data_IF_415511509203
#
_entry.id   IF_415511509203
#
_cell.length_a   1.000
_cell.length_b   1.000
_cell.length_c   1.000
_cell.angle_alpha   90.00
_cell.angle_beta   90.00
_cell.angle_gamma   90.00
#
_symmetry.space_group_name_H-M   'P 1'
#
loop_
_entity.id
_entity.type
_entity.pdbx_description
1 polymer ?
#
# COMPACT_ATOMS: atom_id res chain seq x y z
N UNK A 1 -17.32 -19.50 11.36
CA UNK A 1 -18.07 -19.85 10.39
C UNK A 1 -17.25 -20.53 8.98
N UNK A 2 -16.15 -19.55 8.85
CA UNK A 2 -15.05 -19.77 7.75
C UNK A 2 -14.59 -21.61 8.38
N UNK A 3 -14.19 -21.91 9.27
CA UNK A 3 -13.56 -23.16 9.62
C UNK A 3 -14.25 -24.17 9.28
N UNK A 4 -15.67 -24.17 9.33
CA UNK A 4 -16.81 -24.74 9.31
C UNK A 4 -17.05 -25.22 7.32
N UNK A 5 -17.05 -24.11 7.10
CA UNK A 5 -17.04 -24.20 5.34
C UNK A 5 -16.10 -24.84 4.89
N UNK A 6 -14.54 -24.80 5.30
CA UNK A 6 -13.37 -25.58 4.63
C UNK A 6 -13.45 -27.11 5.65
N UNK A 7 -13.41 -27.33 6.18
CA UNK A 7 -14.23 -28.48 6.99
C UNK A 7 -15.29 -29.06 6.07
N UNK A 8 -16.18 -28.52 5.37
CA UNK A 8 -17.61 -29.00 5.31
C UNK A 8 -16.54 -30.06 3.45
N UNK A 9 -16.00 -28.88 3.17
CA UNK A 9 -15.79 -29.11 1.43
C UNK A 9 -14.74 -29.59 1.00
N UNK A 10 -13.50 -30.26 2.19
CA UNK A 10 -12.36 -30.96 2.49
C UNK A 10 -11.41 -29.88 1.73
N UNK A 11 -11.66 -28.70 1.88
CA UNK A 11 -10.99 -27.77 0.95
C UNK A 11 -9.35 -27.30 1.68
N UNK A 12 -9.36 -28.17 2.96
CA UNK A 12 -8.36 -27.32 3.97
C UNK A 12 -7.04 -27.44 3.68
N UNK A 13 -6.44 -27.83 2.46
CA UNK A 13 -5.34 -27.51 1.66
C UNK A 13 -5.34 -26.83 0.97
N UNK A 14 -6.18 -26.08 0.51
CA UNK A 14 -6.35 -24.84 -0.24
C UNK A 14 -6.59 -23.35 0.29
N UNK A 15 -6.65 -23.69 1.90
CA UNK A 15 -7.36 -22.83 2.79
C UNK A 15 -5.81 -22.29 3.52
N UNK A 16 -4.76 -23.65 3.59
CA UNK A 16 -3.29 -24.01 4.43
C UNK A 16 -2.39 -23.09 3.66
N UNK A 17 -2.73 -23.25 1.95
CA UNK A 17 -1.88 -22.95 0.87
C UNK A 17 -1.98 -21.25 0.84
N UNK A 18 -3.32 -21.10 1.05
CA UNK A 18 -3.73 -19.74 0.92
C UNK A 18 -3.02 -18.91 2.08
N UNK A 19 -2.97 -19.17 3.26
CA UNK A 19 -2.68 -19.00 4.10
C UNK A 19 -1.00 -18.70 4.31
N UNK A 20 -0.48 -19.92 3.90
CA UNK A 20 0.98 -20.28 3.49
C UNK A 20 1.96 -19.41 2.46
N UNK A 21 1.39 -19.23 1.56
CA UNK A 21 1.21 -18.74 0.17
C UNK A 21 1.16 -17.34 0.22
N UNK A 22 0.17 -16.48 1.34
CA UNK A 22 -0.72 -15.22 1.06
C UNK A 22 -0.06 -14.38 2.88
N UNK A 23 0.46 -15.32 3.35
CA UNK A 23 0.47 -14.56 4.85
C UNK A 23 1.41 -13.69 5.00
N UNK A 24 0.82 -12.59 4.86
CA UNK A 24 1.10 -11.22 5.34
C UNK A 24 0.54 -9.66 5.09
N UNK A 25 0.02 -9.94 4.03
CA UNK A 25 -0.83 -8.28 3.94
C UNK A 25 -2.54 -8.54 3.40
N UNK A 26 -3.31 -8.83 4.72
CA UNK A 26 -4.64 -8.68 5.48
C UNK A 26 -5.48 -7.90 4.34
N UNK A 27 -5.77 -8.20 2.93
CA UNK A 27 -6.89 -7.75 2.17
C UNK A 27 -7.75 -8.12 2.57
N UNK A 28 -8.54 -7.49 3.88
CA UNK A 28 -9.99 -7.85 4.56
C UNK A 28 -10.96 -8.05 3.61
N UNK A 29 -11.04 -7.88 2.00
CA UNK A 29 -12.48 -8.36 1.17
C UNK A 29 -12.63 -9.22 0.86
N UNK A 30 -11.79 -10.52 0.57
CA UNK A 30 -11.46 -11.56 0.09
C UNK A 30 -12.61 -12.49 1.04
N UNK A 31 -13.08 -12.69 1.88
CA UNK A 31 -14.19 -13.10 2.97
C UNK A 31 -15.71 -13.38 2.67
N UNK A 32 -15.52 -11.75 1.80
CA UNK A 32 -17.41 -11.21 2.30
C UNK A 32 -17.68 -11.41 0.91
N UNK A 33 -17.32 -11.85 -0.48
CA UNK A 33 -17.49 -10.97 -1.87
C UNK A 33 -17.45 -12.55 -2.21
N UNK A 34 -17.65 -13.46 -1.94
CA UNK A 34 -17.57 -14.96 -2.90
C UNK A 34 -18.41 -15.97 -3.09
N UNK A 35 -19.82 -15.46 -3.26
CA UNK A 35 -20.89 -16.25 -3.80
C UNK A 35 -21.45 -15.50 -4.85
N UNK A 36 -21.67 -15.03 -6.39
CA UNK A 36 -21.93 -14.73 -7.30
C UNK A 36 -20.79 -14.32 -7.93
N UNK A 37 -21.30 -14.47 -9.29
CA UNK A 37 -19.94 -13.99 -10.55
C UNK A 37 -19.54 -13.16 -10.38
N UNK A 38 -18.17 -12.67 -10.59
CA UNK A 38 -17.01 -11.99 -10.56
C UNK A 38 -17.84 -10.28 -10.33
N UNK A 39 -17.39 -10.40 -8.77
CA UNK A 39 -17.37 -8.83 -7.97
C UNK A 39 -16.18 -8.16 -8.04
N UNK A 40 -15.18 -8.37 -8.58
CA UNK A 40 -13.73 -7.40 -8.73
C UNK A 40 -14.14 -6.34 -9.75
N UNK A 41 -14.50 -5.14 -8.93
CA UNK A 41 -14.59 -3.66 -9.71
C UNK A 41 -13.78 -3.33 -10.02
N UNK A 42 -13.03 -3.51 -11.21
CA UNK A 42 -11.70 -3.26 -11.99
C UNK A 42 -11.60 -1.76 -11.93
N UNK A 43 -12.56 -0.78 -11.54
CA UNK A 43 -12.22 0.44 -11.40
C UNK A 43 -13.00 0.88 -9.60
N UNK A 44 -12.30 0.71 -8.80
CA UNK A 44 -12.83 1.00 -7.42
C UNK A 44 -12.30 1.88 -6.82
N UNK A 45 -12.70 3.37 -6.91
CA UNK A 45 -11.99 4.32 -6.23
C UNK A 45 -11.97 4.44 -4.51
N UNK A 46 -12.12 3.74 -4.16
CA UNK A 46 -12.68 3.22 -2.75
C UNK A 46 -11.08 1.82 -2.31
N UNK A 47 -10.47 1.67 -3.39
CA UNK A 47 -9.02 0.67 -3.20
C UNK A 47 -7.90 1.40 -2.93
N UNK A 48 -7.30 0.72 -2.31
CA UNK A 48 -5.91 0.87 -2.09
C UNK A 48 -4.98 0.05 -1.72
N UNK A 49 -3.63 0.06 -1.42
CA UNK A 49 -2.88 -0.91 -1.21
C UNK A 49 -2.25 -0.53 0.30
N UNK A 50 -2.36 -1.53 1.26
CA UNK A 50 -1.88 -1.39 2.68
C UNK A 50 -0.10 -1.71 2.92
N UNK A 51 0.59 -0.28 3.48
CA UNK A 51 1.84 -0.17 3.45
C UNK A 51 2.01 -0.30 5.20
N UNK A 52 2.97 -1.91 5.76
CA UNK A 52 3.13 -1.32 6.69
C UNK A 52 4.38 -0.21 7.07
N UNK A 53 4.23 0.29 8.17
CA UNK A 53 5.61 1.37 8.24
C UNK A 53 5.46 1.76 9.48
N UNK A 54 6.70 1.73 10.25
CA UNK A 54 6.91 1.86 11.50
C UNK A 54 8.17 2.52 12.11
N UNK A 55 8.56 3.32 13.20
CA UNK A 55 9.70 3.97 13.74
C UNK A 55 10.47 2.84 14.79
N UNK A 56 11.99 2.77 14.05
CA UNK A 56 12.40 2.05 14.80
C UNK A 56 12.77 2.57 16.10
N UNK A 57 13.06 1.56 17.53
CA UNK A 57 13.12 2.13 18.69
C UNK A 57 14.92 2.45 18.86
N UNK A 58 15.46 2.07 17.88
CA UNK A 58 16.87 2.27 17.77
C UNK A 58 17.20 3.64 17.17
N UNK A 59 15.81 4.53 17.10
CA UNK A 59 16.43 5.51 16.38
C UNK A 59 16.74 6.40 17.08
N UNK A 60 17.83 7.28 17.37
CA UNK A 60 17.67 8.53 17.88
C UNK A 60 17.03 9.84 17.98
N UNK A 61 15.90 9.73 17.09
CA UNK A 61 14.94 10.99 17.63
C UNK A 61 13.74 10.61 17.30
N UNK A 62 13.79 8.79 17.69
CA UNK A 62 12.40 8.48 17.80
C UNK A 62 11.13 9.00 18.86
N UNK A 63 11.63 9.54 20.05
CA UNK A 63 10.84 10.06 20.77
C UNK A 63 9.94 11.24 19.87
N UNK A 64 10.47 12.25 19.36
CA UNK A 64 10.65 13.44 18.73
C UNK A 64 9.59 13.28 17.60
N UNK A 65 10.35 12.24 16.64
CA UNK A 65 8.76 11.84 15.27
C UNK A 65 7.38 10.98 16.15
N UNK A 66 7.92 10.37 16.91
CA UNK A 66 6.75 10.11 17.91
C UNK A 66 5.90 10.93 18.19
N UNK A 67 6.27 11.80 18.71
CA UNK A 67 5.31 13.31 19.57
C UNK A 67 4.85 13.98 18.37
N UNK A 68 5.86 13.92 17.37
CA UNK A 68 4.97 14.74 15.93
C UNK A 68 3.91 13.83 15.17
N UNK A 69 4.37 12.56 15.13
CA UNK A 69 2.79 12.11 14.54
C UNK A 69 2.28 11.65 15.29
N UNK A 70 2.38 11.67 16.63
CA UNK A 70 1.05 11.78 17.79
C UNK A 70 0.26 12.85 17.60
N UNK A 71 0.51 14.36 17.12
CA UNK A 71 0.07 15.45 17.10
C UNK A 71 -0.88 15.38 15.52
N UNK A 72 -0.31 14.87 14.49
CA UNK A 72 -1.23 14.61 13.46
C UNK A 72 -1.74 13.16 13.69
N UNK A 73 -1.82 12.63 14.24
CA UNK A 73 -3.26 11.45 14.67
C UNK A 73 -2.57 10.26 13.91
N UNK A 74 -1.27 10.49 13.32
CA UNK A 74 -0.51 9.07 13.19
C UNK A 74 0.37 7.89 14.02
N UNK A 75 -0.12 6.54 13.63
CA UNK A 75 0.30 5.64 14.54
C UNK A 75 1.35 5.61 13.94
N UNK A 76 2.85 5.41 15.20
CA UNK A 76 3.97 4.94 15.02
C UNK A 76 4.56 3.90 14.50
N UNK A 77 3.27 2.60 14.70
CA UNK A 77 3.74 1.63 13.80
C UNK A 77 2.39 1.18 12.84
N UNK A 78 1.87 1.01 12.01
CA UNK A 78 0.92 0.97 11.45
C UNK A 78 0.92 0.55 9.77
N UNK A 79 -0.46 0.18 9.34
CA UNK A 79 -1.09 0.40 8.36
C UNK A 79 -1.17 1.44 7.48
N UNK A 80 -0.42 2.28 6.06
CA UNK A 80 -0.86 3.27 5.85
C UNK A 80 -1.14 2.64 4.23
N UNK A 81 -1.60 4.09 3.39
CA UNK A 81 -2.31 3.69 2.19
C UNK A 81 -1.49 4.56 1.15
N UNK A 82 -1.48 3.46 0.25
CA UNK A 82 -1.29 3.70 -1.39
C UNK A 82 -2.26 3.80 -2.13
N UNK A 83 -2.82 4.68 -2.26
CA UNK A 83 -4.56 5.25 -3.15
C UNK A 83 -4.07 4.75 -4.49
N UNK A 84 -5.46 4.65 -5.28
CA UNK A 84 -5.57 5.04 -6.68
C UNK A 84 -5.39 6.11 -7.28
N UNK A 85 -5.03 6.42 -8.28
CA UNK A 85 -5.23 8.17 -9.30
C UNK A 85 -6.22 8.59 -8.97
N UNK A 86 -6.39 9.53 -8.71
CA UNK A 86 -5.35 10.96 -8.81
C UNK A 86 -4.53 11.14 -7.51
N UNK A 87 -4.82 10.39 -6.38
CA UNK A 87 -4.22 10.89 -5.15
C UNK A 87 -2.80 10.20 -4.97
N UNK A 88 -2.96 9.10 -5.23
CA UNK A 88 -1.70 7.91 -5.31
C UNK A 88 -1.12 7.81 -4.09
N UNK A 89 -1.13 9.08 -3.12
CA UNK A 89 -0.71 8.62 -2.06
C UNK A 89 -1.51 9.41 -0.42
N UNK A 90 -1.89 8.35 0.52
CA UNK A 90 -2.45 9.10 1.01
C UNK A 90 -1.94 10.00 1.93
N UNK A 91 -2.54 11.49 2.67
CA UNK A 91 -2.37 12.10 3.64
C UNK A 91 -1.33 11.62 4.64
N UNK A 92 -1.56 10.82 4.95
CA UNK A 92 -1.29 10.03 6.29
C UNK A 92 0.24 9.07 6.20
N UNK A 93 0.58 8.70 5.25
CA UNK A 93 1.34 8.02 4.47
C UNK A 93 2.45 9.57 4.27
N UNK A 94 2.13 9.97 3.46
CA UNK A 94 3.13 11.79 3.19
C UNK A 94 3.52 11.91 4.77
N UNK A 95 2.79 12.69 5.58
CA UNK A 95 2.97 12.88 6.63
C UNK A 95 4.41 12.16 7.22
N UNK A 96 3.99 10.59 7.11
CA UNK A 96 4.88 9.96 8.24
C UNK A 96 5.86 9.82 7.38
N UNK A 97 6.04 9.88 5.92
CA UNK A 97 7.73 9.89 5.28
C UNK A 97 8.59 10.94 5.93
N UNK A 98 7.29 12.37 5.71
CA UNK A 98 8.21 13.23 5.85
C UNK A 98 8.33 13.65 7.63
N UNK A 99 7.81 12.98 8.36
CA UNK A 99 8.49 13.59 9.91
C UNK A 99 9.26 11.89 9.50
N UNK A 100 9.80 11.06 9.25
CA UNK A 100 10.52 9.57 9.03
C UNK A 100 11.88 10.34 9.14
N UNK A 101 12.21 11.66 7.55
CA UNK A 101 12.99 12.45 7.06
C UNK A 101 13.65 13.54 7.70
N UNK A 102 13.08 13.91 8.31
CA UNK A 102 12.85 14.89 9.50
C UNK A 102 14.29 14.74 10.04
N UNK A 103 15.10 16.09 10.35
CA UNK A 103 16.26 16.63 11.17
C UNK A 103 15.65 16.68 12.42
N UNK A 104 16.46 17.10 13.86
CA UNK A 104 16.10 17.47 14.99
C UNK A 104 15.61 18.61 15.30
N UNK A 105 15.95 19.88 14.49
CA UNK A 105 16.17 21.15 14.31
C UNK A 105 14.52 21.37 13.08
N UNK A 106 13.90 20.64 12.76
CA UNK A 106 12.70 20.58 12.03
C UNK A 106 11.72 19.92 12.67
N UNK A 107 12.12 18.71 13.08
CA UNK A 107 10.98 18.32 14.37
C UNK A 107 10.53 19.19 15.17
N UNK A 108 11.50 20.14 16.04
CA UNK A 108 11.52 21.06 16.67
C UNK A 108 10.46 22.04 16.29
N UNK A 109 10.74 22.45 14.99
CA UNK A 109 9.98 23.62 14.63
C UNK A 109 8.94 23.34 14.61
N UNK A 110 8.27 21.66 14.16
CA UNK A 110 6.99 21.09 13.36
C UNK A 110 5.92 20.55 15.20
N UNK A 111 6.71 20.28 15.90
CA UNK A 111 6.10 20.38 17.12
C UNK A 111 5.67 21.44 17.63
N UNK A 112 6.30 22.47 17.59
CA UNK A 112 6.14 23.60 18.47
C UNK A 112 5.12 24.54 17.56
N UNK A 113 4.93 24.47 16.38
CA UNK A 113 4.13 25.11 15.17
C UNK A 113 2.83 24.28 15.07
N UNK A 114 1.57 25.21 15.42
CA UNK A 114 0.06 25.08 15.22
C UNK A 114 -0.08 24.94 14.10
N UNK A 115 0.78 24.84 13.15
CA UNK A 115 0.25 24.79 11.55
C UNK A 115 0.93 22.98 11.61
N UNK A 116 1.44 22.51 12.59
CA UNK A 116 1.64 21.13 11.91
C UNK A 116 0.51 20.11 11.16
N UNK A 117 -0.78 19.86 11.02
CA UNK A 117 -0.98 19.43 10.04
C UNK A 117 -0.90 19.88 8.27
N UNK A 118 -0.34 20.97 8.64
CA UNK A 118 -0.14 21.32 6.90
C UNK A 118 0.68 20.07 6.56
N UNK A 119 1.54 19.25 7.18
CA UNK A 119 2.57 18.06 6.78
C UNK A 119 1.74 17.06 6.07
N UNK A 120 0.26 16.89 6.53
CA UNK A 120 -0.57 16.12 5.48
C UNK A 120 -0.61 16.61 4.32
N UNK A 121 -0.48 17.41 3.96
CA UNK A 121 -1.02 18.44 2.67
C UNK A 121 0.51 18.33 1.61
N UNK A 122 -0.18 17.93 0.26
CA UNK A 122 0.21 17.53 -0.98
C UNK A 122 1.54 19.49 -1.12
N UNK A 123 0.22 20.35 -0.91
CA UNK A 123 1.46 21.80 -1.75
C UNK A 123 2.15 22.53 -0.08
N UNK A 124 2.38 21.58 1.04
CA UNK A 124 2.88 22.06 2.23
C UNK A 124 4.68 22.69 1.63
N UNK A 125 4.56 23.64 1.62
CA UNK A 125 6.26 24.47 1.76
C UNK A 125 7.21 23.64 2.69
N UNK A 126 8.12 23.06 2.05
CA UNK A 126 9.18 22.44 2.99
C UNK A 126 10.21 23.12 2.05
N UNK A 127 11.63 23.08 2.95
CA UNK A 127 12.59 22.33 2.54
C UNK A 127 13.20 20.93 1.55
N UNK A 128 13.54 22.11 0.24
CA UNK A 128 13.64 21.20 -1.07
C UNK A 128 14.83 19.54 -0.74
N UNK A 129 15.42 19.77 0.27
CA UNK A 129 16.00 18.58 0.35
C UNK A 129 15.38 17.68 1.27
N UNK A 130 14.57 18.40 1.76
CA UNK A 130 13.51 17.21 2.81
C UNK A 130 12.14 16.81 2.01
N UNK A 131 11.90 17.45 0.93
CA UNK A 131 11.06 16.74 0.11
C UNK A 131 11.73 16.05 -0.92
N UNK A 132 12.88 16.04 -1.42
CA UNK A 132 13.52 15.49 -2.05
C UNK A 132 13.92 13.89 -1.71
N UNK A 133 14.16 13.56 0.11
CA UNK A 133 14.24 12.82 0.54
C UNK A 133 13.06 12.04 0.65
N UNK A 134 12.04 12.70 1.13
CA UNK A 134 10.52 12.02 1.30
C UNK A 134 10.00 11.30 -0.14
N UNK A 135 10.11 11.92 -1.58
CA UNK A 135 9.97 10.95 -1.98
C UNK A 135 10.81 10.30 -2.89
N UNK A 136 12.22 10.46 -2.48
CA UNK A 136 13.00 9.45 -2.89
C UNK A 136 12.51 7.98 -1.70
N UNK A 137 12.32 8.19 -0.67
CA UNK A 137 11.69 7.44 0.29
C UNK A 137 10.80 6.57 -1.02
N UNK A 138 9.41 7.34 -0.51
CA UNK A 138 8.35 6.82 -1.24
C UNK A 138 8.77 6.06 -2.45
N UNK A 139 9.49 6.15 -3.25
CA UNK A 139 9.69 5.93 -4.41
C UNK A 139 10.64 4.48 -4.51
N UNK A 140 11.60 4.01 -3.40
CA UNK A 140 12.56 3.12 -3.24
C UNK A 140 11.76 2.25 -2.37
N UNK A 141 10.82 2.79 -1.61
CA UNK A 141 9.59 1.95 -1.12
C UNK A 141 8.60 1.12 -1.71
N UNK A 142 8.23 2.01 -2.80
CA UNK A 142 7.31 1.23 -4.05
C UNK A 142 7.68 0.42 -4.62
N UNK A 143 9.32 0.73 -5.11
CA UNK A 143 10.00 -0.19 -5.99
C UNK A 143 10.03 -1.56 -4.92
N UNK A 144 10.32 -2.09 -3.61
CA UNK A 144 10.41 -3.00 -3.23
C UNK A 144 8.96 -3.55 -2.87
N UNK A 145 8.08 -3.07 -3.16
CA UNK A 145 6.77 -3.67 -2.55
C UNK A 145 6.55 -4.19 -3.97
N UNK A 146 6.84 -3.86 -5.23
CA UNK A 146 6.37 -4.31 -6.67
C UNK A 146 7.47 -5.54 -6.85
N UNK A 147 8.80 -5.33 -5.93
CA UNK A 147 9.64 -6.59 -6.51
C UNK A 147 9.43 -7.83 -5.63
N UNK A 148 8.05 -7.67 -4.68
CA UNK A 148 7.81 -9.33 -3.74
C UNK A 148 6.70 -9.50 -4.34
N UNK A 149 6.56 -9.50 -5.98
CA UNK A 149 5.13 -10.09 -6.45
C UNK A 149 5.93 -11.60 -7.61
N UNK A 150 5.23 -12.51 -7.56
CA UNK A 150 6.71 -13.52 -8.40
C UNK A 150 6.36 -13.18 -9.76
N UNK A 151 5.46 -12.46 -10.32
CA UNK A 151 5.34 -12.38 -11.99
C UNK A 151 5.31 -10.40 -11.72
N UNK A 152 5.49 -9.94 -12.96
CA UNK A 152 4.78 -8.36 -13.51
C UNK A 152 4.12 -7.78 -13.70
N UNK A 153 3.76 -6.87 -13.76
CA UNK A 153 2.36 -6.42 -13.90
C UNK A 153 1.76 -6.34 -15.61
N UNK A 154 2.64 -6.78 -16.56
CA UNK A 154 2.29 -7.00 -17.81
C UNK A 154 2.02 -8.73 -18.06
N UNK A 155 2.98 -8.90 -17.38
CA UNK A 155 2.55 -10.91 -17.49
C UNK A 155 0.89 -11.26 -17.40
N UNK A 156 1.11 -10.51 -15.59
CA UNK A 156 -0.40 -10.95 -15.15
C UNK A 156 -1.31 -10.32 -16.45
N UNK A 157 -1.26 -9.53 -16.43
CA UNK A 157 -2.50 -8.71 -17.87
C UNK A 157 -2.64 -9.84 -18.86
N UNK A 158 -1.31 -9.97 -19.17
CA UNK A 158 -1.51 -10.91 -20.34
C UNK A 158 -1.94 -12.10 -20.47
N UNK A 159 -1.71 -12.66 -19.31
CA UNK A 159 -2.43 -14.19 -18.63
C UNK A 159 -4.09 -13.31 -18.45
N UNK A 160 -4.57 -12.36 -18.35
CA UNK A 160 -5.83 -11.91 -17.42
C UNK A 160 -6.87 -11.81 -18.89
N UNK A 161 -6.11 -11.19 -19.78
CA UNK A 161 -6.33 -11.17 -20.95
C UNK A 161 -6.78 -12.45 -21.92
N UNK A 162 -5.88 -13.55 -21.54
CA UNK A 162 -6.14 -14.79 -22.13
C UNK A 162 -7.34 -15.59 -21.58
N UNK A 163 -7.31 -15.56 -20.25
CA UNK A 163 -8.45 -16.05 -19.15
C UNK A 163 -9.75 -15.50 -19.97
N UNK A 164 -9.95 -14.49 -19.57
CA UNK A 164 -11.40 -13.41 -20.48
C UNK A 164 -11.23 -13.56 -21.85
N UNK A 165 -10.60 -13.92 -22.87
CA UNK A 165 -10.45 -14.44 -24.21
C UNK A 165 -11.13 -15.92 -24.40
N UNK A 166 -10.73 -16.73 -23.27
CA UNK A 166 -11.16 -18.22 -23.54
C UNK A 166 -9.80 -19.05 -24.23
N UNK A 167 -8.75 -18.40 -24.18
CA UNK A 167 -7.41 -18.94 -24.79
C UNK A 167 -7.04 -19.88 -23.80
N UNK A 168 -6.83 -19.32 -22.52
CA UNK A 168 -6.35 -20.09 -20.86
C UNK A 168 -8.16 -20.77 -20.08
N UNK A 169 -7.68 -21.66 -20.01
CA UNK A 169 -8.88 -22.27 -18.79
C UNK A 169 -8.77 -21.94 -17.73
N UNK A 170 -8.91 -21.48 -16.88
CA UNK A 170 -8.48 -21.05 -15.61
C UNK A 170 -9.79 -20.94 -14.41
N UNK A 171 -10.06 -21.86 -13.78
CA UNK A 171 -11.05 -21.74 -12.53
C UNK A 171 -11.05 -20.51 -11.62
N UNK A 172 -12.41 -20.45 -11.58
CA UNK A 172 -13.39 -18.66 -11.33
C UNK A 172 -12.25 -18.41 -9.89
N UNK A 173 -11.98 -18.84 -8.74
CA UNK A 173 -11.03 -18.67 -7.77
C UNK A 173 -9.98 -18.11 -8.02
N UNK A 174 -9.08 -18.72 -8.70
CA UNK A 174 -7.82 -18.26 -9.52
C UNK A 174 -7.82 -16.95 -10.32
N UNK A 175 -9.16 -17.10 -11.01
CA UNK A 175 -8.94 -15.80 -12.08
C UNK A 175 -8.84 -14.55 -10.91
N UNK A 176 -9.84 -14.63 -9.92
CA UNK A 176 -10.17 -13.59 -8.78
C UNK A 176 -8.77 -13.15 -8.23
N UNK A 177 -8.19 -14.13 -7.66
CA UNK A 177 -6.76 -13.82 -7.24
C UNK A 177 -5.75 -12.87 -8.46
N UNK A 178 -5.98 -13.42 -9.41
CA UNK A 178 -5.19 -13.06 -10.49
C UNK A 178 -5.42 -11.26 -10.92
N UNK A 179 -7.00 -11.14 -11.22
CA UNK A 179 -7.49 -10.18 -11.09
C UNK A 179 -7.33 -9.22 -9.89
N UNK A 180 -7.10 -9.73 -8.69
CA UNK A 180 -6.56 -8.92 -7.24
C UNK A 180 -5.30 -8.57 -7.33
N UNK A 181 -4.39 -9.29 -7.99
CA UNK A 181 -3.07 -9.35 -7.96
C UNK A 181 -2.74 -8.33 -9.03
N UNK A 182 -3.68 -7.98 -9.95
CA UNK A 182 -3.38 -6.88 -11.26
C UNK A 182 -3.82 -5.32 -10.52
N UNK A 183 -4.49 -5.33 -9.61
CA UNK A 183 -5.44 -4.44 -8.85
C UNK A 183 -4.35 -3.74 -8.15
N UNK A 184 -3.75 -4.48 -7.13
CA UNK A 184 -2.41 -4.16 -6.16
C UNK A 184 -1.08 -3.55 -7.00
N UNK A 185 -1.07 -4.67 -7.85
CA UNK A 185 0.16 -4.09 -8.79
C UNK A 185 -0.03 -2.75 -9.38
N UNK A 186 -0.85 -2.13 -10.26
CA UNK A 186 -1.58 -1.09 -11.04
C UNK A 186 -1.35 0.63 -9.59
N UNK A 187 -2.07 -0.11 -8.72
CA UNK A 187 -2.32 1.00 -7.79
C UNK A 187 -0.96 1.58 -7.42
N UNK A 188 0.14 0.44 -7.31
CA UNK A 188 1.34 0.96 -6.50
C UNK A 188 2.60 1.16 -7.87
N UNK A 189 2.14 0.46 -9.33
CA UNK A 189 2.82 1.21 -10.40
C UNK A 189 2.20 2.86 -10.50
N UNK A 190 1.28 3.15 -10.22
CA UNK A 190 1.09 4.72 -11.00
C UNK A 190 1.36 5.13 -9.79
N UNK A 191 1.66 4.94 -8.51
CA UNK A 191 1.99 5.91 -7.56
C UNK A 191 3.80 5.75 -7.26
N UNK A 192 4.27 4.73 -8.05
CA UNK A 192 5.74 4.90 -8.25
C UNK A 192 5.93 5.55 -9.40
N UNK A 193 5.35 5.81 -10.18
CA UNK A 193 5.93 6.87 -11.45
C UNK A 193 5.06 8.10 -11.06
N UNK A 194 4.49 8.45 -10.06
CA UNK A 194 4.09 9.36 -9.63
C UNK A 194 4.94 10.05 -8.58
N UNK A 195 5.60 9.19 -7.59
CA UNK A 195 6.80 9.38 -6.94
C UNK A 195 8.04 10.08 -7.82
N UNK A 196 8.34 9.27 -8.88
CA UNK A 196 9.36 9.74 -10.06
C UNK A 196 9.09 10.80 -10.41
N UNK A 197 8.58 11.35 -10.69
CA UNK A 197 7.89 12.56 -11.45
C UNK A 197 8.50 13.99 -10.50
N UNK A 198 8.28 13.45 -9.51
CA UNK A 198 8.27 14.05 -7.94
C UNK A 198 10.05 14.34 -7.73
N UNK A 199 10.40 13.17 -8.03
CA UNK A 199 11.89 13.28 -7.81
C UNK A 199 12.61 13.76 -9.12
N UNK A 200 12.34 13.74 -10.19
CA UNK A 200 12.94 14.93 -11.32
C UNK A 200 12.59 16.28 -11.32
N UNK A 201 11.84 16.48 -10.62
CA UNK A 201 11.77 17.87 -10.23
C UNK A 201 12.84 18.39 -9.43
#
# INVERSE_FOLDING_TARGET
MLLQYFQKNNLFVLFVSFLTKFCLRKCVRLCFWASLKSFINSVNPRDYVAIKLGLSQSDPLYEKRSQLLQLLNIPKNGELKVLPAPEHISPELLAFVRVFNMNEEQLQHWISSERATDLLHIDCALETSLESKTWQYLQTRLMLLLRVFPTTLEVDETQLVGVKCGKFQMAQIPAMILEYRILEKRILAAALDYAKQRTKA
#
